data_IF_791566900658
#
_entry.id   IF_791566900658
#
_cell.length_a   1.000
_cell.length_b   1.000
_cell.length_c   1.000
_cell.angle_alpha   90.00
_cell.angle_beta   90.00
_cell.angle_gamma   90.00
#
_symmetry.space_group_name_H-M   'P 1'
#
loop_
_entity.id
_entity.type
_entity.pdbx_description
1 polymer ?
#
# COMPACT_ATOMS: atom_id res chain seq x y z
N UNK A 1 -45.89 -10.19 -24.77
CA UNK A 1 -44.49 -11.22 -24.47
C UNK A 1 -45.57 -11.59 -23.06
N UNK A 2 -45.90 -12.64 -22.84
CA UNK A 2 -46.73 -13.21 -21.33
C UNK A 2 -46.06 -12.70 -19.84
N UNK A 3 -46.57 -11.93 -19.46
CA UNK A 3 -45.63 -11.28 -17.60
C UNK A 3 -44.99 -12.61 -17.19
N UNK A 4 -45.76 -13.66 -17.37
CA UNK A 4 -45.05 -14.68 -16.71
C UNK A 4 -43.42 -14.96 -17.63
N UNK A 5 -42.80 -15.17 -18.66
CA UNK A 5 -41.72 -15.10 -19.57
C UNK A 5 -40.74 -13.75 -19.15
N UNK A 6 -41.59 -12.92 -18.77
CA UNK A 6 -41.05 -11.62 -18.87
C UNK A 6 -39.93 -12.23 -17.28
N UNK A 7 -40.81 -12.76 -16.13
CA UNK A 7 -40.27 -12.72 -15.35
C UNK A 7 -39.18 -13.89 -15.09
N UNK A 8 -39.10 -15.19 -15.89
CA UNK A 8 -38.50 -15.96 -16.19
C UNK A 8 -37.29 -15.82 -17.20
N UNK A 9 -37.12 -14.49 -17.75
CA UNK A 9 -35.71 -14.21 -18.07
C UNK A 9 -35.54 -13.18 -17.59
N UNK A 10 -36.00 -12.61 -16.49
CA UNK A 10 -35.17 -11.83 -15.75
C UNK A 10 -34.61 -12.64 -14.47
N UNK A 11 -34.98 -13.71 -14.20
CA UNK A 11 -34.95 -14.93 -13.13
C UNK A 11 -33.55 -15.32 -13.88
N UNK A 12 -33.77 -15.89 -14.62
CA UNK A 12 -32.63 -16.59 -15.54
C UNK A 12 -31.16 -15.66 -15.76
N UNK A 13 -31.93 -14.34 -16.04
CA UNK A 13 -30.20 -13.21 -16.26
C UNK A 13 -29.99 -12.79 -14.96
N UNK A 14 -30.63 -12.74 -13.80
CA UNK A 14 -30.25 -12.89 -12.33
C UNK A 14 -29.09 -13.66 -12.43
N UNK A 15 -29.71 -15.48 -12.83
CA UNK A 15 -28.74 -16.15 -12.01
C UNK A 15 -27.70 -16.20 -13.05
N UNK A 16 -27.45 -15.60 -14.19
CA UNK A 16 -26.24 -15.68 -14.60
C UNK A 16 -25.62 -14.97 -14.50
N UNK A 17 -26.10 -13.56 -14.10
CA UNK A 17 -25.36 -12.78 -13.48
C UNK A 17 -24.35 -12.97 -11.97
N UNK A 18 -25.11 -13.78 -11.42
CA UNK A 18 -24.66 -14.04 -10.35
C UNK A 18 -23.63 -15.27 -10.47
N UNK A 19 -24.08 -15.72 -11.31
CA UNK A 19 -22.81 -17.35 -11.72
C UNK A 19 -21.69 -16.56 -12.24
N UNK A 20 -21.42 -15.90 -13.01
CA UNK A 20 -20.58 -15.36 -13.60
C UNK A 20 -19.73 -14.10 -12.11
N UNK A 21 -20.42 -13.45 -11.72
CA UNK A 21 -19.58 -12.81 -10.52
C UNK A 21 -18.95 -13.94 -9.05
N UNK A 22 -19.53 -15.24 -9.17
CA UNK A 22 -19.11 -16.53 -8.43
C UNK A 22 -18.20 -17.25 -8.97
N UNK A 23 -18.19 -16.92 -9.92
CA UNK A 23 -16.69 -17.38 -10.90
C UNK A 23 -16.39 -16.66 -11.35
N UNK A 24 -15.89 -15.59 -11.56
CA UNK A 24 -15.10 -14.77 -11.08
C UNK A 24 -13.80 -15.05 -10.50
N UNK A 25 -12.66 -15.45 -11.15
CA UNK A 25 -11.49 -15.96 -10.95
C UNK A 25 -10.57 -14.97 -10.96
N UNK A 26 -9.48 -14.28 -9.56
CA UNK A 26 -8.28 -13.77 -9.70
C UNK A 26 -6.99 -14.31 -10.20
N UNK A 27 -5.81 -13.94 -10.26
CA UNK A 27 -4.81 -14.73 -10.40
C UNK A 27 -4.18 -15.47 -9.20
N UNK A 28 -4.05 -16.75 -9.15
CA UNK A 28 -2.91 -16.85 -7.56
C UNK A 28 -2.31 -16.21 -7.50
N UNK A 29 -1.51 -16.11 -6.25
CA UNK A 29 -0.28 -15.58 -5.88
C UNK A 29 0.77 -16.60 -6.50
N UNK A 30 1.80 -15.78 -6.60
CA UNK A 30 3.44 -17.03 -7.60
C UNK A 30 3.24 -17.98 -6.54
N UNK A 31 4.54 -18.76 -6.87
CA UNK A 31 4.91 -19.81 -5.52
C UNK A 31 6.09 -18.97 -5.48
N UNK A 32 6.20 -19.13 -3.60
CA UNK A 32 7.43 -17.92 -3.09
C UNK A 32 8.67 -18.56 -3.44
N UNK A 33 8.82 -19.71 -4.04
CA UNK A 33 9.94 -20.71 -4.36
C UNK A 33 10.59 -20.32 -5.43
N UNK A 34 10.22 -19.54 -5.99
CA UNK A 34 10.92 -19.14 -7.23
C UNK A 34 12.63 -17.64 -6.80
N UNK A 35 13.46 -17.80 -7.36
CA UNK A 35 14.77 -17.60 -7.22
C UNK A 35 14.61 -15.96 -7.54
N UNK A 36 14.54 -14.96 -6.36
CA UNK A 36 14.40 -13.71 -7.05
C UNK A 36 15.35 -13.42 -8.36
N UNK A 37 14.60 -12.42 -9.29
CA UNK A 37 14.81 -12.14 -10.56
C UNK A 37 15.92 -10.93 -10.46
N UNK A 38 15.95 -10.79 -9.33
CA UNK A 38 17.13 -9.85 -8.27
C UNK A 38 18.12 -9.93 -7.50
N UNK A 39 18.92 -9.59 -7.06
CA UNK A 39 19.45 -9.46 -5.85
C UNK A 39 18.50 -9.08 -4.50
N UNK A 40 17.58 -9.00 -4.59
CA UNK A 40 16.85 -8.26 -3.40
C UNK A 40 15.76 -9.09 -2.83
N UNK A 41 15.36 -9.58 -1.51
CA UNK A 41 14.28 -10.03 -1.25
C UNK A 41 13.56 -9.36 -1.24
N UNK A 42 11.93 -9.50 -1.66
CA UNK A 42 10.78 -8.90 -1.88
C UNK A 42 9.78 -9.31 -0.61
N UNK A 43 9.96 -8.63 0.50
CA UNK A 43 8.56 -9.09 1.13
C UNK A 43 7.63 -8.30 1.51
N UNK A 44 6.57 -8.85 1.27
CA UNK A 44 4.95 -8.53 1.69
C UNK A 44 4.38 -7.94 3.17
N UNK A 45 3.28 -6.85 2.95
CA UNK A 45 3.43 -6.56 4.23
C UNK A 45 2.53 -5.20 4.54
N UNK A 46 1.60 -5.45 5.24
CA UNK A 46 0.60 -4.81 5.85
C UNK A 46 1.20 -3.48 6.54
N UNK A 47 0.70 -1.93 6.77
CA UNK A 47 0.85 -1.54 7.44
C UNK A 47 -0.17 -0.38 8.17
N UNK A 48 -0.76 -0.02 9.15
CA UNK A 48 -1.56 0.84 9.61
C UNK A 48 -2.76 -0.47 9.66
N UNK A 49 -3.04 -0.82 11.07
CA UNK A 49 -4.07 -2.19 11.12
C UNK A 49 -4.30 -1.93 12.81
N UNK A 50 -5.22 -1.95 13.22
CA UNK A 50 -5.82 -1.92 14.34
C UNK A 50 -6.30 -3.08 15.35
N UNK A 51 -5.56 -3.41 16.43
CA UNK A 51 -5.91 -4.62 17.26
C UNK A 51 -7.06 -4.28 18.55
N UNK A 52 -7.10 -5.01 18.87
CA UNK A 52 -7.98 -4.93 20.75
C UNK A 52 -7.33 -3.44 21.58
N UNK A 53 -5.99 -3.36 20.97
CA UNK A 53 -5.61 -2.47 21.86
C UNK A 53 -5.87 -1.07 21.53
N UNK A 54 -6.24 -0.67 20.64
CA UNK A 54 -7.37 0.62 20.53
C UNK A 54 -9.21 -0.01 20.21
N UNK A 55 -9.60 -0.16 18.45
CA UNK A 55 -10.55 -0.40 18.38
C UNK A 55 -10.86 -0.73 16.84
N UNK A 56 -9.66 -1.83 16.78
CA UNK A 56 -9.90 -3.13 15.91
C UNK A 56 -10.43 -4.10 16.74
N UNK A 57 -10.95 -4.95 15.91
CA UNK A 57 -12.02 -6.25 16.70
C UNK A 57 -11.18 -7.82 17.02
N UNK A 58 -9.74 -7.82 16.64
CA UNK A 58 -8.70 -8.57 16.49
C UNK A 58 -7.49 -8.57 17.46
N UNK A 59 -7.44 -9.72 18.58
CA UNK A 59 -6.66 -9.67 19.16
C UNK A 59 -5.06 -9.78 18.14
N UNK A 60 -3.58 -9.40 18.92
CA UNK A 60 -2.66 -9.28 17.89
C UNK A 60 -2.49 -10.96 17.36
N UNK A 61 -2.73 -11.93 18.14
CA UNK A 61 -2.84 -13.04 17.53
C UNK A 61 -3.56 -13.15 16.23
N UNK A 62 -4.98 -13.33 16.48
CA UNK A 62 -5.83 -13.57 15.50
C UNK A 62 -5.19 -12.73 14.10
N UNK A 63 -5.07 -11.32 14.35
CA UNK A 63 -4.74 -10.59 13.21
C UNK A 63 -3.17 -11.09 12.65
N UNK A 64 -2.44 -11.14 13.23
CA UNK A 64 -1.01 -12.32 13.08
C UNK A 64 -1.87 -13.79 11.92
N UNK A 65 -2.76 -14.28 12.70
CA UNK A 65 -2.95 -15.56 12.25
C UNK A 65 -3.71 -15.40 10.85
N UNK A 66 -4.74 -14.35 10.40
CA UNK A 66 -5.29 -13.99 9.29
C UNK A 66 -4.59 -13.28 8.35
N UNK A 67 -3.38 -12.88 8.68
CA UNK A 67 -2.12 -12.39 8.19
C UNK A 67 -1.18 -13.68 7.26
N UNK A 68 -0.96 -14.56 8.34
CA UNK A 68 -0.72 -15.93 7.66
C UNK A 68 -0.97 -16.63 6.72
N UNK A 69 -2.81 -16.10 6.60
CA UNK A 69 -3.37 -16.98 5.87
C UNK A 69 -3.55 -16.43 5.01
N UNK A 70 -3.34 -14.92 4.64
CA UNK A 70 -3.25 -13.90 3.91
C UNK A 70 -1.99 -14.37 2.94
N UNK A 71 -1.03 -14.66 3.56
CA UNK A 71 -0.03 -15.07 2.76
C UNK A 71 0.99 -13.31 2.90
N UNK A 72 0.94 -12.74 4.06
CA UNK A 72 1.51 -11.79 4.69
C UNK A 72 2.81 -11.98 5.38
N UNK A 73 3.96 -11.27 4.74
CA UNK A 73 5.40 -11.50 5.33
C UNK A 73 5.38 -10.67 6.68
N UNK A 74 5.20 -9.51 6.96
CA UNK A 74 4.91 -8.69 8.13
C UNK A 74 4.29 -7.41 8.26
N UNK A 75 3.56 -7.17 9.47
CA UNK A 75 2.50 -6.67 9.34
C UNK A 75 3.24 -5.30 11.00
N UNK A 76 2.88 -4.48 10.52
CA UNK A 76 2.94 -3.27 11.23
C UNK A 76 1.01 -2.90 11.91
N UNK A 77 0.68 -3.41 13.47
CA UNK A 77 0.16 -2.36 14.15
C UNK A 77 0.34 -0.78 14.30
N UNK A 78 -0.84 0.02 14.17
CA UNK A 78 -0.67 1.08 14.73
C UNK A 78 -2.00 1.74 15.56
N UNK A 79 -2.19 0.93 16.63
CA UNK A 79 -3.10 1.25 17.22
C UNK A 79 -3.72 2.26 17.79
N UNK A 80 -4.80 3.14 17.78
CA UNK A 80 -4.75 4.63 18.56
C UNK A 80 -4.32 5.01 20.11
N UNK A 81 -3.25 5.82 19.45
CA UNK A 81 -2.39 6.97 20.60
C UNK A 81 -2.08 5.78 22.16
N UNK A 82 -0.98 4.85 21.66
CA UNK A 82 -0.71 4.12 22.38
C UNK A 82 0.06 2.60 21.45
N UNK A 83 0.96 2.22 22.43
CA UNK A 83 2.35 1.11 22.21
C UNK A 83 1.93 0.27 22.84
N UNK A 84 1.07 0.00 23.35
CA UNK A 84 0.61 -1.40 24.47
C UNK A 84 1.38 -2.51 24.20
N UNK A 85 1.03 -2.71 22.94
CA UNK A 85 1.32 -3.60 22.40
C UNK A 85 2.42 -4.83 21.91
N UNK A 86 3.71 -3.76 22.14
CA UNK A 86 5.19 -3.36 22.23
C UNK A 86 5.43 -3.60 23.60
N UNK A 87 5.01 -2.78 24.75
CA UNK A 87 4.85 -2.76 25.99
C UNK A 87 5.00 -4.35 26.35
N UNK A 88 3.48 -5.13 26.45
CA UNK A 88 3.22 -6.48 26.24
C UNK A 88 3.76 -7.47 25.88
N UNK A 89 5.09 -6.84 24.99
CA UNK A 89 6.00 -7.53 24.29
C UNK A 89 4.77 -8.79 23.38
N UNK A 90 4.20 -8.18 22.44
CA UNK A 90 3.57 -8.71 21.48
C UNK A 90 4.40 -8.61 20.02
N UNK A 91 5.55 -7.98 19.83
CA UNK A 91 6.52 -7.90 18.65
C UNK A 91 6.85 -9.47 18.51
N UNK A 92 7.23 -10.04 17.46
CA UNK A 92 7.73 -11.32 17.27
C UNK A 92 7.40 -11.61 15.82
N UNK A 93 7.53 -12.88 15.78
CA UNK A 93 7.42 -14.21 14.81
C UNK A 93 6.36 -14.96 15.10
N UNK A 94 4.99 -14.69 14.24
CA UNK A 94 4.38 -15.36 14.40
C UNK A 94 4.06 -16.36 13.07
N UNK A 95 4.27 -17.72 13.13
CA UNK A 95 4.56 -18.31 12.37
C UNK A 95 5.57 -18.24 11.26
N UNK A 96 5.29 -17.61 10.01
CA UNK A 96 6.12 -17.01 9.40
C UNK A 96 6.07 -15.67 9.07
N UNK A 97 5.36 -14.34 9.82
CA UNK A 97 4.65 -13.46 9.58
C UNK A 97 5.60 -12.86 10.96
N UNK A 98 6.40 -11.49 10.35
CA UNK A 98 6.54 -10.83 11.65
C UNK A 98 5.62 -9.86 12.07
N UNK A 99 5.42 -9.61 13.07
CA UNK A 99 4.49 -8.86 13.80
C UNK A 99 5.17 -8.02 14.40
N UNK A 100 4.95 -6.05 14.19
CA UNK A 100 5.72 -5.11 14.69
C UNK A 100 4.33 -4.38 15.10
N UNK A 101 4.96 -3.13 16.07
CA UNK A 101 3.89 -2.21 16.88
C UNK A 101 4.69 -0.56 16.23
N UNK A 102 3.39 -0.13 15.94
CA UNK A 102 3.75 1.75 15.80
C UNK A 102 2.26 2.17 16.83
N UNK A 103 2.28 3.53 16.37
CA UNK A 103 1.04 4.41 16.89
C UNK A 103 0.34 5.10 16.08
N UNK A 104 -0.96 4.66 15.60
CA UNK A 104 -1.57 6.06 14.98
C UNK A 104 -1.68 7.12 16.01
N UNK A 105 -1.35 8.18 16.22
CA UNK A 105 -1.14 9.38 16.85
C UNK A 105 -2.39 10.57 16.39
N UNK A 106 -3.24 10.74 17.12
CA UNK A 106 -4.41 11.26 16.83
C UNK A 106 -4.14 13.04 17.12
N UNK A 107 -4.10 14.11 15.97
CA UNK A 107 -3.41 15.93 16.51
C UNK A 107 -4.73 16.51 16.46
N UNK A 108 -5.89 16.45 17.13
CA UNK A 108 -7.31 17.48 16.76
C UNK A 108 -8.01 16.95 15.05
N UNK A 109 -7.80 15.87 14.80
CA UNK A 109 -8.55 15.45 13.62
C UNK A 109 -7.22 15.36 13.09
N UNK A 110 -6.01 15.60 12.68
CA UNK A 110 -5.12 14.80 11.85
C UNK A 110 -4.30 13.91 12.71
N UNK A 111 -3.87 13.07 11.30
CA UNK A 111 -3.09 11.66 12.57
C UNK A 111 -1.76 11.32 11.14
N UNK A 112 -1.41 10.76 12.40
CA UNK A 112 -0.06 9.98 11.64
C UNK A 112 0.66 8.83 12.31
N UNK A 113 1.09 7.75 11.31
CA UNK A 113 1.47 6.63 11.80
C UNK A 113 3.05 7.22 12.24
N UNK A 114 2.96 6.82 13.85
CA UNK A 114 4.66 6.35 14.33
C UNK A 114 5.64 5.41 14.50
N UNK A 115 6.13 5.13 13.64
CA UNK A 115 7.16 3.33 13.66
C UNK A 115 8.38 3.32 13.96
N UNK A 116 8.98 2.27 14.67
CA UNK A 116 10.23 2.78 14.95
C UNK A 116 10.49 3.69 16.51
N UNK A 117 9.63 3.63 17.19
CA UNK A 117 9.49 4.59 18.24
C UNK A 117 9.82 3.90 19.89
N UNK A 118 9.82 3.99 21.16
CA UNK A 118 10.12 3.36 22.05
C UNK A 118 9.35 3.59 22.89
N UNK A 119 8.69 4.75 22.59
CA UNK A 119 7.35 5.30 24.05
C UNK A 119 6.14 6.06 23.24
N UNK A 120 5.15 5.56 23.66
CA UNK A 120 4.23 6.51 23.57
C UNK A 120 4.24 7.85 23.46
N UNK A 121 3.80 8.46 22.31
CA UNK A 121 4.06 10.34 21.60
C UNK A 121 2.72 10.50 22.11
N UNK A 122 2.47 11.51 23.62
CA UNK A 122 1.91 11.77 24.66
C UNK A 122 0.69 12.77 23.29
N UNK A 123 -0.58 11.81 23.46
CA UNK A 123 -1.35 12.99 22.38
C UNK A 123 -1.95 13.96 23.35
N UNK A 124 -1.82 15.23 23.00
CA UNK A 124 -1.77 16.62 23.28
C UNK A 124 -2.27 17.49 22.95
N UNK A 125 -3.32 17.38 21.76
CA UNK A 125 -3.98 18.55 21.34
C UNK A 125 -2.62 19.27 20.49
N UNK A 126 -1.56 18.38 19.92
CA UNK A 126 -0.06 19.37 19.87
C UNK A 126 -0.01 19.35 18.10
N UNK A 127 0.47 20.64 17.92
CA UNK A 127 0.74 21.11 16.55
C UNK A 127 1.44 20.09 15.86
N UNK A 128 1.09 19.39 14.95
CA UNK A 128 1.81 18.30 13.73
C UNK A 128 3.27 18.35 14.24
N UNK A 129 3.61 19.15 14.09
CA UNK A 129 5.59 19.31 14.05
C UNK A 129 6.08 19.04 15.13
N UNK A 130 5.32 19.15 16.60
CA UNK A 130 5.50 19.34 18.00
C UNK A 130 5.93 17.39 17.64
N UNK A 131 4.69 16.54 17.16
CA UNK A 131 4.58 15.08 17.55
C UNK A 131 5.83 14.58 16.40
N UNK A 132 5.54 15.39 15.20
CA UNK A 132 6.67 14.42 14.25
C UNK A 132 8.25 14.84 15.09
N UNK A 133 8.76 15.84 15.69
CA UNK A 133 9.56 16.22 16.30
C UNK A 133 10.31 15.22 17.31
N UNK A 134 9.11 14.48 17.86
CA UNK A 134 9.27 13.66 19.20
C UNK A 134 9.35 12.46 18.67
N UNK A 135 8.35 12.26 17.69
CA UNK A 135 9.01 10.77 16.90
C UNK A 135 10.66 10.27 16.24
N UNK A 136 10.81 11.90 15.52
CA UNK A 136 12.21 12.22 15.35
C UNK A 136 13.23 11.48 16.06
N UNK A 137 12.75 12.61 17.21
CA UNK A 137 14.06 12.37 18.36
C UNK A 137 13.68 10.65 19.22
N UNK A 138 13.07 10.23 19.02
CA UNK A 138 13.21 8.76 19.31
C UNK A 138 13.62 7.61 18.12
N UNK A 139 14.24 8.83 17.01
CA UNK A 139 14.55 7.88 15.54
C UNK A 139 13.82 6.91 15.22
N UNK A 140 12.38 7.25 14.99
CA UNK A 140 11.15 6.77 14.48
C UNK A 140 10.81 7.25 13.35
N UNK A 141 9.92 6.84 12.65
CA UNK A 141 9.31 7.26 11.49
C UNK A 141 8.36 7.41 11.64
N UNK A 142 7.47 8.88 11.32
CA UNK A 142 6.44 9.78 10.73
C UNK A 142 6.19 9.50 9.69
N UNK A 143 4.65 8.78 9.26
CA UNK A 143 3.77 8.92 7.87
C UNK A 143 2.56 9.81 8.30
N UNK A 144 2.14 10.42 7.52
CA UNK A 144 0.68 11.35 7.44
C UNK A 144 -0.53 10.38 6.90
N UNK A 145 -1.39 9.81 8.12
CA UNK A 145 -2.45 8.99 7.57
C UNK A 145 -3.56 9.70 7.41
N UNK A 146 -4.31 8.74 6.48
CA UNK A 146 -5.32 9.25 5.65
C UNK A 146 -5.33 10.54 5.23
N UNK A 147 -4.20 11.39 4.25
CA UNK A 147 -4.27 12.54 4.49
C UNK A 147 -5.02 13.35 3.36
N UNK A 148 -5.65 12.77 2.26
CA UNK A 148 -6.89 13.39 2.07
C UNK A 148 -8.24 12.77 2.26
N UNK A 149 -8.36 12.37 3.64
CA UNK A 149 -10.21 11.71 4.39
C UNK A 149 -10.68 13.11 4.40
N UNK A 150 -12.52 13.07 4.43
CA UNK A 150 -13.22 14.31 4.40
C UNK A 150 -13.21 14.82 5.56
N UNK A 151 -12.92 14.26 7.01
CA UNK A 151 -12.95 14.79 7.95
C UNK A 151 -12.17 15.06 8.82
N UNK A 152 -11.05 13.73 8.90
CA UNK A 152 -10.07 13.84 9.50
C UNK A 152 -8.44 13.64 8.49
N UNK A 153 -8.57 14.98 7.09
CA UNK A 153 -7.40 15.24 6.70
C UNK A 153 -6.58 15.71 6.90
N UNK A 154 -5.29 15.62 6.38
CA UNK A 154 -4.04 16.22 6.97
C UNK A 154 -4.02 18.10 6.35
N UNK A 155 -4.08 18.89 7.11
CA UNK A 155 -4.19 19.80 6.94
C UNK A 155 -3.11 20.86 7.13
N UNK A 156 -1.96 20.56 8.08
CA UNK A 156 -0.36 20.96 8.29
C UNK A 156 0.35 20.79 7.13
N UNK A 157 0.58 20.90 6.08
CA UNK A 157 1.12 20.82 5.07
C UNK A 157 2.69 21.29 4.62
N UNK A 158 2.89 22.20 5.73
CA UNK A 158 4.46 22.79 6.29
C UNK A 158 5.10 22.35 7.27
N UNK A 159 4.20 21.08 7.68
CA UNK A 159 5.35 19.90 8.43
C UNK A 159 6.05 19.42 7.73
N UNK A 160 7.55 19.72 8.39
CA UNK A 160 8.64 18.90 7.92
C UNK A 160 9.53 17.68 8.85
N UNK A 161 10.17 17.27 8.44
CA UNK A 161 10.88 15.91 8.43
C UNK A 161 9.75 14.32 8.94
N UNK A 162 9.16 14.64 8.00
CA UNK A 162 8.20 13.78 7.56
C UNK A 162 8.98 12.62 6.50
N UNK A 163 8.69 10.97 7.04
CA UNK A 163 8.84 10.42 6.83
C UNK A 163 8.50 9.93 5.35
N UNK A 164 7.09 9.70 5.57
CA UNK A 164 6.22 9.40 4.31
C UNK A 164 4.78 9.51 4.41
N UNK A 165 3.97 9.70 3.94
CA UNK A 165 2.17 9.36 3.56
C UNK A 165 1.13 8.19 3.20
N UNK A 166 0.05 7.90 3.35
CA UNK A 166 -0.45 7.25 2.56
C UNK A 166 -0.87 7.48 1.48
N UNK A 167 -0.68 6.43 0.51
CA UNK A 167 -1.33 6.88 -1.10
C UNK A 167 -2.50 6.69 -1.34
N UNK A 168 -2.55 5.12 -0.92
CA UNK A 168 -4.06 4.36 -0.86
C UNK A 168 -4.31 3.66 0.70
N UNK A 169 -5.60 4.35 1.14
CA UNK A 169 -6.12 4.06 1.80
C UNK A 169 -7.70 3.53 2.01
N UNK A 170 -7.31 2.26 2.32
CA UNK A 170 -8.24 1.45 2.00
C UNK A 170 -9.68 1.80 2.57
N UNK A 171 -9.91 2.25 4.10
CA UNK A 171 -10.93 2.71 4.55
C UNK A 171 -11.44 4.05 3.96
N UNK A 172 -10.85 4.73 2.75
CA UNK A 172 -11.06 5.97 2.15
C UNK A 172 -11.77 5.15 0.71
N UNK A 173 -11.75 3.80 0.41
CA UNK A 173 -12.04 3.29 -0.87
C UNK A 173 -13.70 2.84 -0.52
N UNK A 174 -14.24 2.75 0.92
CA UNK A 174 -15.80 2.70 1.06
C UNK A 174 -16.42 3.90 1.12
N UNK A 175 -15.33 4.93 2.04
CA UNK A 175 -16.00 5.89 1.95
C UNK A 175 -16.32 6.95 1.14
N UNK A 176 -15.52 7.05 -0.22
CA UNK A 176 -15.43 7.63 -1.84
C UNK A 176 -16.20 7.08 -2.61
N UNK A 177 -17.15 5.45 -2.07
CA UNK A 177 -17.70 5.00 -3.24
C UNK A 177 -19.34 5.55 -3.29
N UNK A 178 -19.45 5.83 -4.52
CA UNK A 178 -20.90 6.33 -4.87
C UNK A 178 -22.16 5.19 -3.94
N UNK A 179 -23.24 5.73 -3.34
CA UNK A 179 -24.00 4.52 -3.25
C UNK A 179 -24.57 3.19 -4.05
N UNK A 180 -24.31 3.38 -5.23
CA UNK A 180 -25.14 2.51 -6.31
C UNK A 180 -23.81 1.42 -6.31
N UNK A 181 -22.49 2.51 -6.66
CA UNK A 181 -21.29 1.50 -6.36
C UNK A 181 -20.95 0.45 -4.58
N UNK A 182 -21.30 0.73 -4.10
CA UNK A 182 -21.39 0.61 -2.60
C UNK A 182 -22.42 -0.58 -2.13
N UNK A 183 -23.28 -0.26 -2.96
CA UNK A 183 -24.98 -1.37 -2.88
C UNK A 183 -24.16 -2.66 -3.60
N UNK A 184 -24.04 -1.97 -4.93
CA UNK A 184 -23.52 -3.53 -5.50
C UNK A 184 -22.30 -3.77 -5.00
N UNK A 185 -21.66 -3.88 -4.52
CA UNK A 185 -20.41 -4.33 -3.48
C UNK A 185 -21.02 -4.97 -2.44
N UNK A 186 -21.94 -4.94 -1.76
CA UNK A 186 -22.44 -5.35 -0.66
C UNK A 186 -23.22 -6.33 -0.89
N UNK A 187 -24.29 -6.22 -2.28
CA UNK A 187 -24.75 -7.58 -3.07
C UNK A 187 -23.92 -8.67 -3.18
N UNK A 188 -23.19 -8.20 -4.24
CA UNK A 188 -21.96 -9.51 -4.74
C UNK A 188 -20.81 -9.62 -3.66
N UNK A 189 -21.12 -8.85 -2.46
CA UNK A 189 -19.92 -9.80 -1.51
C UNK A 189 -19.85 -11.31 -1.12
N UNK A 190 -21.17 -12.02 -1.06
CA UNK A 190 -21.41 -13.05 -0.42
C UNK A 190 -21.36 -13.71 -1.68
N UNK A 191 -21.50 -13.41 -3.17
CA UNK A 191 -20.97 -14.48 -4.03
C UNK A 191 -19.27 -14.24 -4.61
N UNK A 192 -18.79 -13.12 -4.11
CA UNK A 192 -17.45 -12.99 -4.80
C UNK A 192 -16.70 -11.47 -3.51
N UNK A 193 -16.12 -12.10 -2.80
CA UNK A 193 -15.56 -11.14 -2.03
C UNK A 193 -14.67 -10.13 -2.55
N UNK A 194 -13.43 -10.66 -3.27
CA UNK A 194 -12.59 -10.02 -4.11
C UNK A 194 -13.12 -9.31 -4.90
N UNK A 195 -14.46 -9.79 -6.01
CA UNK A 195 -14.74 -8.81 -6.60
C UNK A 195 -15.73 -7.78 -6.00
N UNK A 196 -16.01 -8.18 -5.12
CA UNK A 196 -16.90 -6.68 -4.43
C UNK A 196 -16.08 -5.74 -4.10
N UNK A 197 -14.77 -6.18 -3.19
CA UNK A 197 -13.62 -5.43 -2.89
C UNK A 197 -13.42 -4.19 -4.53
N UNK A 198 -12.78 -5.00 -4.90
CA UNK A 198 -12.25 -4.84 -6.44
C UNK A 198 -13.44 -3.32 -6.52
N UNK A 199 -14.71 -3.76 -6.66
CA UNK A 199 -15.38 -2.66 -7.49
C UNK A 199 -14.96 -1.04 -6.63
N UNK A 200 -15.01 -1.33 -5.30
CA UNK A 200 -14.59 -0.11 -4.33
C UNK A 200 -13.23 0.76 -4.64
N UNK A 201 -12.03 -0.16 -5.07
CA UNK A 201 -11.14 0.47 -5.99
C UNK A 201 -11.38 1.60 -6.89
N UNK A 202 -10.41 2.66 -6.86
CA UNK A 202 -10.36 3.76 -7.27
C UNK A 202 -8.74 4.35 -7.68
N UNK A 203 -8.31 4.29 -8.42
CA UNK A 203 -6.91 5.42 -8.16
C UNK A 203 -6.97 6.58 -7.68
N UNK A 204 -6.03 6.81 -6.88
CA UNK A 204 -6.15 7.66 -5.58
C UNK A 204 -5.31 8.99 -5.99
N UNK A 205 -6.10 9.55 -6.96
CA UNK A 205 -5.53 10.58 -8.13
C UNK A 205 -5.04 12.16 -7.60
N UNK A 206 -5.80 12.09 -6.20
CA UNK A 206 -5.27 13.26 -5.70
C UNK A 206 -4.48 13.26 -4.37
N UNK A 207 -4.26 12.01 -3.97
CA UNK A 207 -3.04 11.46 -3.18
C UNK A 207 -1.86 11.29 -4.18
N UNK A 208 -1.55 10.97 -5.05
CA UNK A 208 -1.07 10.84 -6.13
C UNK A 208 -0.09 12.14 -6.60
N UNK A 209 -1.04 12.90 -6.96
CA UNK A 209 -1.16 14.64 -6.88
C UNK A 209 -0.45 15.23 -6.42
N UNK A 210 -0.57 15.01 -4.61
CA UNK A 210 -0.25 15.86 -3.70
C UNK A 210 1.05 15.52 -3.50
N UNK A 211 1.31 14.35 -3.16
CA UNK A 211 2.61 13.49 -2.83
C UNK A 211 3.80 13.66 -4.22
N UNK A 212 2.98 13.50 -5.11
CA UNK A 212 3.91 14.43 -6.54
C UNK A 212 4.14 15.83 -6.69
N UNK A 213 3.36 16.63 -6.18
CA UNK A 213 3.81 18.06 -5.90
C UNK A 213 5.15 17.44 -3.69
N UNK A 214 4.53 17.30 -3.16
CA UNK A 214 5.53 17.41 -2.28
C UNK A 214 7.08 16.88 -2.54
N UNK A 215 7.05 15.33 -2.94
CA UNK A 215 8.54 15.07 -3.45
C UNK A 215 9.34 15.79 -4.47
N UNK A 216 8.93 16.25 -4.92
CA UNK A 216 10.06 18.04 -5.66
C UNK A 216 10.19 18.77 -4.82
N UNK A 217 10.50 18.95 -3.72
CA UNK A 217 11.14 19.53 -2.64
C UNK A 217 11.35 18.96 -1.18
N UNK A 218 11.03 17.42 -1.00
CA UNK A 218 11.76 16.80 0.04
C UNK A 218 11.81 15.19 -0.11
N UNK A 219 12.20 14.67 -0.02
CA UNK A 219 11.91 12.95 0.00
C UNK A 219 10.95 12.55 0.90
N UNK A 220 10.12 12.19 0.52
CA UNK A 220 8.79 11.41 0.89
C UNK A 220 8.16 10.20 0.43
N UNK A 221 8.17 9.26 1.23
CA UNK A 221 7.94 7.63 1.33
C UNK A 221 6.74 7.05 0.90
N UNK A 222 6.15 7.12 -0.04
CA UNK A 222 4.77 6.58 -0.41
C UNK A 222 4.25 5.16 0.17
N UNK A 223 3.35 4.69 1.42
CA UNK A 223 2.41 3.70 1.21
C UNK A 223 1.25 3.31 0.84
N UNK A 224 1.31 2.15 1.08
CA UNK A 224 0.06 1.29 0.60
C UNK A 224 -0.88 1.33 2.44
N UNK A 225 -1.78 1.82 2.38
CA UNK A 225 -2.46 1.42 4.38
C UNK A 225 -3.48 0.91 4.28
N UNK A 226 -3.77 -0.08 5.24
CA UNK A 226 -4.40 -1.36 5.42
C UNK A 226 -6.08 -0.55 6.03
N UNK A 227 -5.47 0.14 7.18
CA UNK A 227 -6.25 0.29 7.54
C UNK A 227 -7.46 -0.43 8.63
N UNK A 228 -7.22 -1.50 9.08
CA UNK A 228 -7.99 -2.66 8.83
C UNK A 228 -8.14 -2.64 10.51
N UNK A 229 -9.87 -2.19 11.11
CA UNK A 229 -10.53 -2.43 12.03
C UNK A 229 -11.14 -3.78 11.90
N UNK A 230 -11.38 -4.41 11.11
CA UNK A 230 -12.16 -6.19 11.40
C UNK A 230 -13.49 -5.53 11.37
N UNK A 231 -13.96 -4.73 11.87
CA UNK A 231 -15.38 -4.90 11.91
C UNK A 231 -16.12 -3.32 11.34
N UNK A 232 -17.18 -3.24 11.43
CA UNK A 232 -18.15 -2.37 10.73
C UNK A 232 -19.11 -2.12 12.16
N UNK A 233 -19.45 -0.59 12.26
CA UNK A 233 -19.59 -0.41 13.20
C UNK A 233 -20.84 0.89 12.84
N UNK A 234 -22.56 -0.34 12.94
CA UNK A 234 -23.47 0.26 13.02
C UNK A 234 -23.97 1.38 13.43
N UNK A 235 -23.95 0.71 15.39
CA UNK A 235 -24.14 2.40 16.17
C UNK A 235 -22.81 2.03 17.10
N UNK A 236 -22.83 2.99 18.22
CA UNK A 236 -21.94 3.00 19.14
C UNK A 236 -21.89 1.62 20.34
N UNK A 237 -23.45 0.65 19.74
CA UNK A 237 -23.76 -0.60 20.65
C UNK A 237 -23.43 -1.77 19.78
N UNK A 238 -23.46 -1.84 18.55
CA UNK A 238 -23.87 -3.13 17.19
C UNK A 238 -22.64 -2.42 16.24
N UNK A 239 -21.72 -3.80 16.22
CA UNK A 239 -20.41 -4.13 15.44
C UNK A 239 -20.61 -5.17 14.45
N UNK A 240 -20.33 -5.62 13.29
CA UNK A 240 -20.39 -7.02 12.60
C UNK A 240 -18.77 -6.86 12.16
N UNK A 241 -18.44 -8.23 12.33
CA UNK A 241 -16.80 -8.62 11.84
C UNK A 241 -17.24 -8.50 10.06
N UNK A 242 -16.73 -7.76 9.26
CA UNK A 242 -17.36 -7.36 8.08
C UNK A 242 -16.12 -5.90 7.47
N UNK A 243 -15.74 -6.14 6.17
CA UNK A 243 -15.49 -7.30 5.63
C UNK A 243 -14.54 -8.29 6.40
N UNK A 244 -14.35 -10.08 6.03
CA UNK A 244 -13.53 -10.71 6.80
C UNK A 244 -12.17 -9.99 7.05
N UNK A 245 -11.43 -9.99 7.96
CA UNK A 245 -9.97 -9.12 7.23
C UNK A 245 -8.51 -9.58 6.46
N UNK A 246 -8.25 -10.85 6.56
CA UNK A 246 -8.14 -11.85 5.77
C UNK A 246 -8.69 -11.60 3.92
N UNK A 247 -9.41 -11.41 3.84
CA UNK A 247 -10.16 -10.65 2.50
C UNK A 247 -9.39 -9.08 2.32
N UNK A 248 -9.13 -8.44 3.11
CA UNK A 248 -9.11 -7.43 3.12
C UNK A 248 -7.39 -6.92 2.98
N UNK A 249 -6.62 -8.11 3.63
CA UNK A 249 -5.10 -8.52 3.47
C UNK A 249 -4.59 -8.14 2.50
N UNK A 250 -5.91 -9.37 1.26
CA UNK A 250 -5.35 -9.93 0.01
C UNK A 250 -5.45 -9.01 -0.89
N UNK A 251 -6.10 -7.64 -0.64
CA UNK A 251 -6.38 -6.75 -1.71
C UNK A 251 -5.04 -5.68 -2.41
N UNK A 252 -4.43 -5.70 -1.42
CA UNK A 252 -3.18 -4.72 -1.74
C UNK A 252 -2.06 -5.06 -0.29
N UNK A 253 -0.64 -4.55 -1.08
CA UNK A 253 -0.16 -4.41 0.33
C UNK A 253 1.32 -3.44 -0.46
N UNK A 254 2.34 -3.42 0.45
CA UNK A 254 3.60 -2.77 0.51
C UNK A 254 4.60 -3.90 0.61
N UNK A 255 5.05 -4.04 -0.56
CA UNK A 255 6.14 -4.97 -1.11
C UNK A 255 7.89 -4.05 -1.03
N UNK A 256 8.17 -4.86 0.21
CA UNK A 256 9.84 -4.41 0.82
C UNK A 256 10.67 -4.78 0.17
N UNK A 257 11.50 -4.18 -0.93
CA UNK A 257 13.22 -4.74 -0.92
C UNK A 257 14.22 -4.89 -0.23
N UNK A 258 14.67 -6.25 0.41
CA UNK A 258 15.58 -5.89 1.39
C UNK A 258 16.73 -6.87 0.74
N UNK A 259 18.41 -6.12 0.97
CA UNK A 259 19.37 -6.92 0.39
C UNK A 259 19.77 -8.44 1.08
N UNK A 260 19.03 -8.41 1.98
CA UNK A 260 19.18 -9.92 2.50
C UNK A 260 18.02 -10.67 3.18
N UNK A 261 17.58 -11.97 3.52
CA UNK A 261 16.46 -12.68 3.74
C UNK A 261 16.53 -12.23 5.01
N UNK A 262 15.12 -12.47 5.69
CA UNK A 262 15.07 -12.55 6.94
C UNK A 262 15.15 -14.16 7.72
N UNK A 263 15.96 -13.64 9.17
CA UNK A 263 16.29 -15.14 9.80
C UNK A 263 15.63 -15.64 10.86
N UNK A 264 14.68 -14.76 11.38
CA UNK A 264 13.75 -15.64 12.14
C UNK A 264 14.08 -14.25 13.62
N UNK A 265 15.19 -13.74 13.44
CA UNK A 265 15.52 -12.75 14.58
C UNK A 265 14.66 -11.48 14.26
N UNK A 266 14.47 -11.28 15.63
CA UNK A 266 13.08 -10.05 15.95
C UNK A 266 14.10 -8.60 15.24
N UNK A 267 15.10 -8.30 16.28
CA UNK A 267 15.93 -7.25 15.91
C UNK A 267 16.77 -7.30 14.78
N UNK A 268 17.21 -8.51 14.15
CA UNK A 268 17.66 -8.07 12.87
C UNK A 268 16.45 -8.05 11.65
N UNK A 269 15.61 -8.78 11.93
CA UNK A 269 14.55 -8.43 11.09
C UNK A 269 13.98 -6.97 11.12
N UNK A 270 13.57 -6.61 11.88
CA UNK A 270 12.84 -5.12 12.18
C UNK A 270 13.53 -4.31 11.59
N UNK A 271 14.85 -4.21 12.42
CA UNK A 271 15.63 -2.89 12.08
C UNK A 271 16.08 -3.16 10.69
N UNK A 272 16.37 -4.20 9.89
CA UNK A 272 16.46 -4.11 8.49
C UNK A 272 15.01 -3.61 7.67
N UNK A 273 14.03 -4.26 7.98
CA UNK A 273 12.51 -4.14 7.42
C UNK A 273 12.50 -2.19 7.60
N UNK A 274 12.78 -1.84 9.09
CA UNK A 274 12.47 -0.47 9.34
C UNK A 274 13.65 0.50 8.23
N UNK A 275 15.03 0.08 7.66
CA UNK A 275 15.73 0.64 7.20
C UNK A 275 15.22 0.98 5.82
N UNK A 276 14.95 -0.14 5.34
CA UNK A 276 13.91 -0.15 3.99
C UNK A 276 12.95 0.69 3.94
N UNK A 277 12.24 0.78 4.59
CA UNK A 277 10.85 0.97 4.92
C UNK A 277 11.00 2.78 4.74
N UNK A 278 12.03 3.55 5.89
CA UNK A 278 12.85 5.10 6.25
C UNK A 278 13.45 4.89 4.53
N UNK A 279 13.93 4.24 4.17
CA UNK A 279 15.44 4.96 2.60
C UNK A 279 13.74 5.06 1.02
N UNK A 280 12.47 4.23 1.36
CA UNK A 280 12.06 4.63 0.57
C UNK A 280 11.83 3.36 -0.39
N UNK A 281 12.94 2.13 -0.62
CA UNK A 281 13.29 0.93 -1.00
C UNK A 281 11.88 -0.40 -1.08
N UNK A 282 10.36 0.33 -1.59
CA UNK A 282 9.74 -0.15 -1.20
C UNK A 282 8.35 0.03 -2.59
N UNK A 283 7.76 -0.56 -3.23
CA UNK A 283 6.83 -0.44 -4.20
C UNK A 283 5.11 -0.64 -3.39
N UNK A 284 4.30 -0.58 -3.31
CA UNK A 284 2.80 -0.93 -3.21
C UNK A 284 2.07 -1.55 -4.08
N UNK A 285 1.39 -2.25 -4.28
CA UNK A 285 0.28 -3.18 -5.38
C UNK A 285 -0.92 -3.17 -5.01
N UNK A 286 -1.84 -3.11 -6.10
CA UNK A 286 -3.17 -4.28 -5.78
C UNK A 286 -3.07 -5.65 -5.80
N UNK A 287 -2.60 -6.47 -5.23
CA UNK A 287 -2.43 -8.04 -5.11
C UNK A 287 -3.18 -8.67 -5.55
N UNK A 288 -3.88 -8.16 -5.45
CA UNK A 288 -5.54 -9.09 -6.10
C UNK A 288 -5.36 -8.89 -7.40
N UNK A 289 -5.16 -8.32 -8.24
CA UNK A 289 -4.57 -8.09 -9.48
C UNK A 289 -3.91 -9.23 -10.49
N UNK A 290 -3.06 -9.68 -9.15
CA UNK A 290 -1.59 -10.28 -9.56
C UNK A 290 -1.07 -9.96 -8.90
N UNK A 291 0.13 -11.46 -8.46
CA UNK A 291 1.55 -11.02 -7.39
C UNK A 291 2.50 -10.35 -8.72
N UNK A 292 2.84 -8.87 -7.85
CA UNK A 292 3.87 -8.48 -8.31
C UNK A 292 5.10 -8.21 -8.11
N UNK A 293 5.12 -9.08 -6.57
CA UNK A 293 6.74 -9.91 -6.64
C UNK A 293 7.43 -10.11 -7.59
N UNK A 294 8.87 -9.49 -6.96
CA UNK A 294 9.71 -9.09 -8.64
C UNK A 294 9.85 -7.94 -9.03
N UNK A 295 8.86 -7.14 -8.97
CA UNK A 295 9.14 -5.87 -9.66
C UNK A 295 10.36 -5.16 -9.31
N UNK A 296 11.34 -4.78 -9.97
CA UNK A 296 12.08 -3.47 -9.69
C UNK A 296 12.03 -2.10 -10.46
N UNK A 297 12.13 -1.28 -10.20
CA UNK A 297 12.57 0.26 -10.63
C UNK A 297 13.64 0.51 -9.75
N UNK A 298 14.98 0.70 -10.69
CA UNK A 298 16.00 1.09 -10.53
C UNK A 298 16.77 1.97 -11.59
N UNK A 299 17.72 2.58 -11.18
CA UNK A 299 18.85 3.58 -12.36
C UNK A 299 20.34 3.13 -11.52
N UNK A 300 20.78 3.48 -12.97
CA UNK A 300 22.27 3.00 -12.70
C UNK A 300 23.13 4.76 -13.73
N UNK A 301 23.74 5.01 -12.78
CA UNK A 301 24.59 6.63 -13.38
C UNK A 301 25.70 6.56 -14.50
N UNK A 302 26.09 7.13 -15.16
CA UNK A 302 27.12 7.51 -15.81
C UNK A 302 28.29 6.41 -15.20
N UNK A 303 28.93 6.62 -13.94
CA UNK A 303 29.72 5.64 -13.41
C UNK A 303 29.23 4.78 -12.94
N UNK A 304 28.74 3.76 -13.45
CA UNK A 304 27.97 2.90 -12.93
C UNK A 304 27.45 2.48 -11.55
N UNK A 305 27.13 4.18 -10.71
CA UNK A 305 26.48 3.38 -9.66
C UNK A 305 24.57 3.26 -9.65
N UNK A 306 24.61 1.91 -9.03
CA UNK A 306 23.94 1.63 -8.68
C UNK A 306 22.45 2.29 -7.72
N UNK A 307 21.50 2.80 -8.22
CA UNK A 307 20.41 2.90 -7.39
C UNK A 307 19.11 2.56 -7.66
N UNK A 308 18.11 2.42 -6.19
CA UNK A 308 16.91 2.24 -6.04
C UNK A 308 15.81 2.83 -5.91
N UNK A 309 14.49 2.57 -6.29
CA UNK A 309 13.46 3.23 -5.87
C UNK A 309 13.52 4.13 -4.52
N UNK A 310 13.42 5.25 -3.90
CA UNK A 310 13.74 5.45 -3.09
C UNK A 310 15.30 6.44 -2.89
N UNK A 311 16.34 6.09 -3.39
CA UNK A 311 17.55 6.88 -3.35
C UNK A 311 17.41 7.93 -4.20
N UNK A 312 18.41 8.89 -4.03
CA UNK A 312 18.99 9.87 -4.34
C UNK A 312 20.09 10.03 -5.53
N UNK A 313 19.96 10.66 -6.38
CA UNK A 313 21.15 10.56 -7.26
C UNK A 313 21.81 12.20 -7.25
N UNK A 314 22.31 12.36 -6.77
CA UNK A 314 22.93 13.81 -6.68
C UNK A 314 24.42 14.16 -7.47
N UNK A 315 24.82 12.88 -8.51
CA UNK A 315 25.90 13.35 -9.08
C UNK A 315 25.34 14.03 -10.55
N UNK A 316 26.31 14.89 -11.43
CA UNK A 316 25.47 14.82 -12.63
C UNK A 316 25.77 14.17 -13.62
N UNK A 317 24.93 14.17 -14.52
CA UNK A 317 25.73 12.94 -15.91
C UNK A 317 23.77 12.27 -15.76
N UNK A 318 23.51 11.65 -16.71
CA UNK A 318 22.35 10.73 -17.45
C UNK A 318 22.28 9.53 -16.32
N UNK A 319 20.98 9.10 -16.21
CA UNK A 319 20.80 8.24 -15.77
C UNK A 319 19.81 7.26 -16.40
N UNK A 320 20.55 6.04 -16.65
CA UNK A 320 19.71 5.00 -17.05
C UNK A 320 19.29 4.35 -16.13
N UNK A 321 17.23 4.69 -16.04
CA UNK A 321 16.06 3.93 -15.33
C UNK A 321 15.73 2.74 -16.17
N UNK A 322 15.30 1.48 -15.49
CA UNK A 322 14.85 0.72 -15.74
C UNK A 322 13.77 0.32 -14.76
N UNK A 323 12.80 -0.11 -15.26
CA UNK A 323 11.43 -1.08 -14.26
C UNK A 323 11.30 -2.13 -15.42
N UNK A 324 11.23 -2.90 -14.35
CA UNK A 324 11.22 -4.47 -15.15
C UNK A 324 9.86 -5.11 -14.07
N UNK A 325 8.94 -5.98 -14.48
CA UNK A 325 8.23 -6.77 -14.14
C UNK A 325 9.00 -8.61 -13.41
N UNK A 326 8.18 -8.39 -12.44
CA UNK A 326 8.81 -10.00 -12.04
C UNK A 326 8.18 -11.05 -12.86
N UNK A 327 8.53 -12.47 -13.06
CA UNK A 327 8.32 -13.61 -13.67
C UNK A 327 7.16 -14.42 -13.07
N UNK A 328 6.83 -14.21 -11.86
CA UNK A 328 5.91 -15.06 -11.45
C UNK A 328 4.59 -14.41 -11.83
N UNK A 329 4.08 -13.26 -12.47
CA UNK A 329 2.63 -12.98 -12.97
C UNK A 329 3.34 -12.28 -14.21
N UNK A 330 2.80 -12.76 -15.53
CA UNK A 330 2.56 -11.84 -16.83
C UNK A 330 1.26 -11.82 -17.30
N UNK A 331 0.37 -9.98 -16.90
CA UNK A 331 -0.21 -10.18 -17.55
C UNK A 331 -0.58 -10.04 -18.85
N UNK A 332 -2.09 -10.76 -19.42
CA UNK A 332 -1.92 -10.26 -20.66
C UNK A 332 -1.76 -9.57 -21.58
N UNK A 333 -2.00 -8.23 -20.67
CA UNK A 333 -2.28 -7.13 -21.50
C UNK A 333 -1.82 -6.17 -20.44
N UNK A 334 -1.09 -5.29 -20.28
CA UNK A 334 0.14 -4.65 -19.14
C UNK A 334 0.20 -3.09 -20.04
N UNK A 335 0.74 -2.12 -19.15
CA UNK A 335 1.44 -0.38 -19.42
C UNK A 335 2.57 -0.30 -18.28
N UNK A 336 3.61 -0.52 -18.48
CA UNK A 336 4.70 0.61 -17.65
C UNK A 336 4.80 1.26 -17.58
N UNK A 337 4.27 2.66 -17.02
CA UNK A 337 3.84 4.08 -17.34
C UNK A 337 5.61 4.85 -16.56
N UNK A 338 6.15 5.35 -17.15
CA UNK A 338 7.31 6.39 -16.20
C UNK A 338 6.80 7.56 -16.36
N UNK A 339 6.89 8.19 -14.80
CA UNK A 339 6.47 9.81 -14.31
C UNK A 339 7.70 10.37 -14.18
N UNK A 340 7.79 11.64 -14.65
CA UNK A 340 8.72 12.82 -14.22
C UNK A 340 7.65 13.74 -13.54
N UNK A 341 7.99 13.80 -12.34
CA UNK A 341 7.45 15.11 -11.50
C UNK A 341 5.28 15.19 -11.48
N UNK A 342 5.45 13.90 -11.80
CA UNK A 342 4.07 13.19 -11.80
C UNK A 342 3.55 13.63 -13.10
N UNK A 343 4.07 13.52 -13.86
CA UNK A 343 3.67 13.99 -15.51
C UNK A 343 4.30 12.68 -16.24
N UNK A 344 3.31 12.06 -17.23
CA UNK A 344 4.18 10.67 -18.08
C UNK A 344 5.10 11.30 -18.70
N UNK A 345 6.54 10.53 -18.94
CA UNK A 345 7.20 10.92 -20.17
C UNK A 345 7.12 9.74 -20.28
N UNK A 346 7.35 8.68 -20.88
CA UNK A 346 7.49 7.93 -21.89
C UNK A 346 6.53 6.34 -21.02
N UNK A 347 6.11 5.17 -21.86
CA UNK A 347 5.72 4.32 -21.39
C UNK A 347 6.00 2.99 -22.27
N UNK A 348 5.55 1.60 -21.95
CA UNK A 348 6.18 0.47 -22.61
C UNK A 348 5.25 -0.40 -22.37
N UNK A 349 4.65 -1.33 -23.25
CA UNK A 349 3.71 -2.64 -23.44
C UNK A 349 4.51 -3.85 -22.90
N UNK A 350 5.60 -4.17 -23.13
CA UNK A 350 7.08 -5.25 -22.75
C UNK A 350 7.80 -4.68 -21.62
N UNK A 351 8.58 -5.35 -20.74
CA UNK A 351 9.45 -5.37 -19.73
C UNK A 351 10.57 -5.94 -20.39
N UNK A 352 11.95 -5.07 -19.99
CA UNK A 352 11.59 -3.79 -19.16
C UNK A 352 11.38 -2.71 -19.72
N UNK A 353 10.87 -1.65 -19.46
CA UNK A 353 10.92 -0.31 -20.07
C UNK A 353 12.30 0.22 -19.44
N UNK A 354 13.33 0.55 -20.28
CA UNK A 354 14.62 1.30 -20.42
C UNK A 354 14.50 2.77 -21.10
N UNK A 355 14.60 3.63 -19.90
CA UNK A 355 14.97 5.22 -20.03
C UNK A 355 16.59 5.84 -19.80
N UNK A 356 16.79 6.88 -20.79
CA UNK A 356 17.94 7.34 -20.24
C UNK A 356 17.56 8.67 -19.59
N UNK A 357 17.41 8.93 -18.16
CA UNK A 357 16.95 10.51 -17.91
C UNK A 357 18.13 11.49 -17.69
N UNK A 358 17.86 12.91 -18.25
CA UNK A 358 18.84 13.63 -18.60
C UNK A 358 18.76 14.72 -17.72
N UNK A 359 17.55 14.82 -17.56
CA UNK A 359 16.96 16.11 -16.71
C UNK A 359 16.93 15.96 -15.34
N UNK A 360 17.01 16.82 -14.01
CA UNK A 360 16.65 16.43 -12.86
C UNK A 360 15.30 16.72 -12.51
N UNK A 361 14.95 15.59 -12.00
CA UNK A 361 13.43 15.22 -11.79
C UNK A 361 13.41 14.39 -10.67
N UNK A 362 11.97 14.28 -10.01
CA UNK A 362 11.27 12.83 -9.56
C UNK A 362 10.89 12.02 -10.15
N UNK A 363 11.95 11.18 -10.08
CA UNK A 363 10.78 9.60 -11.31
C UNK A 363 10.47 8.30 -10.60
N UNK A 364 9.07 8.00 -11.00
CA UNK A 364 8.19 7.01 -10.72
C UNK A 364 7.70 6.38 -11.62
N UNK A 365 7.07 4.74 -11.30
CA UNK A 365 6.54 3.90 -12.56
C UNK A 365 5.19 3.79 -11.42
N UNK A 366 4.51 3.67 -12.47
CA UNK A 366 2.98 2.96 -12.59
C UNK A 366 2.49 2.03 -13.46
N UNK A 367 2.51 0.59 -12.79
CA UNK A 367 2.13 -0.58 -13.75
C UNK A 367 0.63 -0.57 -14.28
N UNK A 368 0.15 0.06 -15.48
CA UNK A 368 -1.44 -0.20 -15.45
C UNK A 368 -1.61 -1.98 -16.41
N UNK A 369 -2.73 -2.52 -15.92
CA UNK A 369 -3.09 -3.44 -16.14
C UNK A 369 -4.62 -3.82 -16.89
N UNK A 370 -4.62 -4.11 -18.10
CA UNK A 370 -5.88 -4.49 -18.19
C UNK A 370 -6.25 -6.15 -17.73
N UNK A 371 -8.33 -5.80 -17.45
CA UNK A 371 -8.49 -7.25 -16.95
C UNK A 371 -10.14 -7.39 -17.59
N UNK A 372 -10.49 -8.39 -17.95
CA UNK A 372 -11.82 -8.69 -18.51
C UNK A 372 -12.87 -8.59 -16.89
N UNK A 373 -13.39 -7.99 -17.41
CA UNK A 373 -14.72 -7.93 -16.21
C UNK A 373 -15.50 -9.04 -16.20
N UNK A 374 -16.53 -9.42 -15.28
CA UNK A 374 -17.41 -10.81 -15.53
C UNK A 374 -18.69 -10.26 -15.94
N UNK A 375 -18.52 -9.12 -17.01
CA UNK A 375 -19.54 -8.90 -17.89
C UNK A 375 -18.83 -8.56 -19.31
N UNK A 376 -17.80 -8.81 -19.44
CA UNK A 376 -17.20 -8.73 -20.75
C UNK A 376 -16.04 -7.31 -21.23
N UNK A 377 -16.54 -6.65 -20.54
CA UNK A 377 -15.88 -4.94 -20.79
C UNK A 377 -14.08 -5.56 -19.76
N UNK A 378 -13.60 -4.99 -21.11
CA UNK A 378 -11.83 -4.14 -20.39
C UNK A 378 -12.19 -3.28 -19.28
N UNK A 379 -11.25 -3.39 -18.21
CA UNK A 379 -11.24 -2.43 -17.44
C UNK A 379 -9.79 -2.64 -16.90
N UNK A 380 -9.60 -1.50 -16.65
CA UNK A 380 -8.00 -0.86 -16.60
C UNK A 380 -7.96 -0.42 -15.47
N UNK A 381 -6.95 -0.90 -14.53
CA UNK A 381 -6.28 -0.78 -12.93
C UNK A 381 -4.75 -0.19 -12.54
N UNK A 382 -4.53 0.03 -12.27
CA UNK A 382 -2.92 0.74 -11.88
C UNK A 382 -2.98 -0.22 -10.84
N UNK A 383 -1.89 -1.45 -10.72
CA UNK A 383 -1.70 -2.16 -10.26
C UNK A 383 -0.70 -2.05 -9.57
N UNK A 384 0.56 -1.41 -10.37
CA UNK A 384 1.46 -1.19 -9.37
C UNK A 384 2.34 0.41 -8.94
N UNK A 385 2.73 0.77 -7.79
CA UNK A 385 2.70 2.05 -8.20
C UNK A 385 4.65 2.11 -7.26
N UNK A 386 5.10 2.34 -8.09
CA UNK A 386 6.79 2.59 -7.09
C UNK A 386 6.98 3.90 -6.47
N UNK A 387 7.76 3.71 -5.44
CA UNK A 387 8.36 4.56 -4.66
C UNK A 387 9.37 5.64 -5.74
N UNK A 388 9.65 6.88 -5.85
CA UNK A 388 10.51 7.63 -6.85
C UNK A 388 12.04 7.55 -6.74
N UNK A 389 12.87 7.70 -7.77
CA UNK A 389 14.56 7.92 -7.45
C UNK A 389 14.10 9.41 -7.59
N UNK A 390 15.16 10.04 -7.34
CA UNK A 390 15.22 11.77 -6.84
C UNK A 390 16.54 11.78 -7.96
N UNK A 391 16.17 11.79 -8.69
CA UNK A 391 17.74 12.61 -9.50
C UNK A 391 17.64 14.44 -9.84
N UNK A 392 19.00 14.47 -8.94
CA UNK A 392 18.86 15.89 -8.46
C UNK A 392 20.07 16.03 -8.50
N UNK A 393 20.79 17.75 -8.97
CA UNK A 393 21.82 18.10 -8.57
C UNK A 393 22.45 18.30 -7.36
N UNK A 394 21.68 18.26 -6.67
CA UNK A 394 22.13 18.50 -5.15
C UNK A 394 21.29 18.05 -4.05
N UNK A 395 21.87 17.05 -3.15
CA UNK A 395 20.56 16.43 -1.75
C UNK A 395 20.00 17.67 -1.18
N UNK A 396 18.96 17.60 -0.89
CA UNK A 396 18.07 18.19 -0.23
C UNK A 396 19.05 18.68 1.31
N UNK A 397 18.78 20.12 1.71
CA UNK A 397 19.28 20.36 2.92
C UNK A 397 18.52 19.70 3.75
N UNK A 398 19.15 18.61 4.95
CA UNK A 398 18.47 17.90 5.82
C UNK A 398 18.44 19.49 6.79
N UNK A 399 16.82 19.65 7.05
CA UNK A 399 16.41 21.02 7.49
C UNK A 399 15.89 20.18 9.15
#
# INVERSE_FOLDING_TARGET
MKLRNLYLLLVALLLIIGWRIATYSFPEAGSKDSAPATSLYDYKGLIHVHTTYSDGAGTVEEVAAAGNRAGIDFLISTDHNTLQPLIDHKEGWYDHLLFLSGEEIGMGGEYTLAMGISKTVMRNKREPQAVIDEVRQQGGMSFISHPLHPRSGWKNWGTTGLTGMEIIDNALLFKKANSITLLWSLLTYPLNPSYALLNLYQRPQDALKKWDERTQTEKLVGIYSADIHGQFRIRKRYSVKFPAPETVMRLASNHVLLPKPFKGDLDYDKNMLYDALREGHLYFAMDLLGDPTGFIFQGTTESGEKVLMGDEVTKPGPVTLRASLGTNFRPESYRIVLLKDGVPVTDSSTTPLVYEAKEEGVYRVEVELQRRSPFMSNQTYTWIYSNPIYYRGMPFASK
#
